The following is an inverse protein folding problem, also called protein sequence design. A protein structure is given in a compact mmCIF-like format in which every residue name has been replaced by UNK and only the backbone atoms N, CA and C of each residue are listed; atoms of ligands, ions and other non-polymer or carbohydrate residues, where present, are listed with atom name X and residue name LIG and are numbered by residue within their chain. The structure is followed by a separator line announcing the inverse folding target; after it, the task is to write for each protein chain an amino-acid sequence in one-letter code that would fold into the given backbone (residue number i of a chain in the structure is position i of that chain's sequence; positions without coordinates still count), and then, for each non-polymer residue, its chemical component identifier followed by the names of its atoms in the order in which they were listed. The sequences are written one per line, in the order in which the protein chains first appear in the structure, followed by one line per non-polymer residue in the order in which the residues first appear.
data_IF_025249168402
#
_entry.id   IF_025249168402
#
_cell.length_a   1.000
_cell.length_b   1.000
_cell.length_c   1.000
_cell.angle_alpha   90.00
_cell.angle_beta   90.00
_cell.angle_gamma   90.00
#
_symmetry.space_group_name_H-M   'P 1'
#
loop_
_entity.id
_entity.type
_entity.pdbx_description
1 polymer ?
#
# COMPACT_ATOMS: atom_id res chain seq x y z
N UNK A 1 -5.91 51.31 -6.95
CA UNK A 1 -5.78 50.06 -6.16
C UNK A 1 -5.60 49.22 -7.63
N UNK A 2 -4.50 48.51 -8.09
CA UNK A 2 -4.05 49.00 -9.38
C UNK A 2 -3.32 47.90 -10.07
N UNK A 3 -3.47 47.59 -11.54
CA UNK A 3 -3.47 46.31 -12.20
C UNK A 3 -2.19 45.46 -11.27
N UNK A 4 -1.04 46.39 -11.21
CA UNK A 4 0.11 45.27 -10.61
C UNK A 4 -0.49 44.57 -9.15
N UNK A 5 -1.44 44.99 -8.35
CA UNK A 5 -1.63 43.97 -7.14
C UNK A 5 -2.19 42.71 -7.78
N UNK A 6 -2.89 42.85 -9.08
CA UNK A 6 -3.98 41.76 -9.37
C UNK A 6 -2.69 41.06 -10.30
N UNK A 7 -1.85 41.49 -10.62
CA UNK A 7 -0.69 40.97 -11.60
C UNK A 7 -0.08 39.88 -10.39
N UNK A 8 0.30 40.50 -9.31
CA UNK A 8 1.15 39.72 -8.50
C UNK A 8 0.49 38.88 -7.98
N UNK A 9 -0.99 39.01 -7.81
CA UNK A 9 -1.60 37.97 -7.26
C UNK A 9 -1.57 36.56 -8.34
N UNK A 10 -2.04 37.26 -9.52
CA UNK A 10 -1.92 36.49 -10.39
C UNK A 10 -0.72 35.24 -10.95
N UNK A 11 0.52 35.81 -11.00
CA UNK A 11 1.78 35.24 -10.46
C UNK A 11 1.75 34.17 -9.34
N UNK A 12 1.86 34.61 -8.35
CA UNK A 12 1.49 34.29 -7.06
C UNK A 12 0.46 33.16 -6.84
N UNK A 13 -0.28 32.68 -7.59
CA UNK A 13 -1.42 31.54 -7.77
C UNK A 13 -0.66 30.70 -8.27
N UNK A 14 -0.38 31.00 -9.97
CA UNK A 14 1.09 30.52 -10.81
C UNK A 14 1.35 29.13 -10.10
N UNK A 15 2.74 30.08 -9.22
CA UNK A 15 3.85 29.82 -8.41
C UNK A 15 3.29 28.84 -7.81
N UNK A 16 2.46 29.04 -6.37
CA UNK A 16 1.40 27.66 -5.87
C UNK A 16 1.41 26.81 -7.07
N UNK A 17 0.41 26.79 -7.68
CA UNK A 17 -0.04 25.65 -8.41
C UNK A 17 0.76 24.72 -8.84
N UNK A 18 2.11 25.49 -9.38
CA UNK A 18 3.57 25.10 -9.75
C UNK A 18 3.86 24.18 -8.64
N UNK A 19 4.42 25.05 -7.80
CA UNK A 19 4.91 24.29 -6.71
C UNK A 19 3.92 22.88 -5.93
N UNK A 20 3.02 23.18 -5.93
CA UNK A 20 2.11 21.92 -5.65
C UNK A 20 1.91 20.59 -6.80
N UNK A 21 2.50 21.05 -7.82
CA UNK A 21 2.23 20.01 -8.82
C UNK A 21 3.39 19.00 -9.02
N UNK A 22 4.96 19.91 -8.58
CA UNK A 22 5.83 19.16 -8.81
C UNK A 22 5.98 18.45 -7.58
N UNK A 23 5.33 18.79 -6.11
CA UNK A 23 5.49 17.57 -5.26
C UNK A 23 4.15 16.08 -5.37
N UNK A 24 3.02 16.23 -5.97
CA UNK A 24 2.01 15.56 -6.15
C UNK A 24 2.27 14.58 -6.81
N UNK A 25 3.21 14.89 -8.36
CA UNK A 25 3.90 13.72 -9.14
C UNK A 25 4.71 12.84 -9.02
N UNK A 26 4.32 12.05 -8.14
CA UNK A 26 5.31 10.51 -7.80
C UNK A 26 5.67 9.98 -9.16
N UNK A 27 6.17 10.69 -10.45
CA UNK A 27 6.50 9.85 -11.35
C UNK A 27 7.91 8.95 -10.46
N UNK A 28 7.20 7.43 -10.34
CA UNK A 28 7.75 6.38 -10.21
C UNK A 28 8.35 6.04 -11.64
N UNK A 29 9.30 5.60 -11.64
CA UNK A 29 10.73 5.92 -12.45
C UNK A 29 10.07 4.01 -12.93
N UNK A 30 8.62 3.89 -13.89
CA UNK A 30 8.70 2.16 -14.30
C UNK A 30 9.85 1.68 -15.28
N UNK A 31 11.32 1.59 -14.03
CA UNK A 31 11.94 1.27 -14.87
C UNK A 31 12.19 -0.06 -14.09
N UNK A 32 12.43 -1.25 -14.96
CA UNK A 32 12.08 -2.73 -14.18
C UNK A 32 13.90 -3.08 -13.80
N UNK A 33 14.08 -2.36 -12.80
CA UNK A 33 15.64 -2.43 -12.47
C UNK A 33 16.15 -3.63 -12.17
N UNK A 34 16.74 -3.63 -12.81
CA UNK A 34 17.66 -4.91 -13.15
C UNK A 34 18.57 -5.28 -11.57
N UNK A 35 18.21 -6.16 -10.50
CA UNK A 35 18.38 -6.78 -9.66
C UNK A 35 19.36 -8.26 -9.14
N UNK A 36 20.23 -7.90 -8.84
CA UNK A 36 20.86 -9.66 -8.42
C UNK A 36 20.74 -10.32 -7.53
N UNK A 37 20.20 -11.56 -7.10
CA UNK A 37 19.68 -12.30 -5.96
C UNK A 37 20.97 -13.68 -6.06
N UNK A 38 21.77 -13.79 -5.30
CA UNK A 38 22.45 -15.09 -4.84
C UNK A 38 22.28 -15.68 -3.89
N UNK A 39 21.80 -16.78 -4.53
CA UNK A 39 21.03 -17.74 -3.26
C UNK A 39 22.38 -18.91 -2.96
N UNK A 40 22.69 -18.76 -1.70
CA UNK A 40 23.18 -19.79 -1.07
C UNK A 40 22.92 -21.46 -1.17
N UNK A 41 23.23 -22.08 -1.50
CA UNK A 41 23.36 -23.64 -1.16
C UNK A 41 24.24 -24.27 -0.48
N UNK A 42 24.57 -23.94 0.43
CA UNK A 42 25.59 -24.47 1.53
C UNK A 42 25.35 -26.51 1.70
N UNK A 43 26.07 -26.73 1.68
CA UNK A 43 26.37 -28.54 1.51
C UNK A 43 25.81 -28.90 2.72
N UNK A 44 25.67 -28.00 3.99
CA UNK A 44 24.59 -28.17 5.35
C UNK A 44 23.05 -27.78 4.87
N UNK A 45 22.58 -29.12 5.00
CA UNK A 45 21.06 -27.97 5.10
C UNK A 45 20.53 -27.45 5.78
N UNK A 46 19.95 -25.99 5.12
CA UNK A 46 19.19 -25.26 5.89
C UNK A 46 17.94 -25.89 6.90
N UNK A 47 17.66 -25.55 8.21
CA UNK A 47 16.35 -25.58 8.61
C UNK A 47 15.60 -25.52 8.11
N UNK A 48 14.83 -26.77 8.14
CA UNK A 48 13.53 -27.37 7.54
C UNK A 48 12.31 -26.26 7.48
N UNK A 49 11.60 -25.82 6.78
CA UNK A 49 10.65 -24.98 7.23
C UNK A 49 9.71 -25.76 7.62
N UNK A 50 9.24 -25.07 8.92
CA UNK A 50 8.36 -25.98 9.40
C UNK A 50 6.78 -26.06 8.52
N UNK A 51 6.09 -26.99 9.07
CA UNK A 51 5.11 -27.63 8.31
C UNK A 51 3.70 -26.09 8.95
N UNK A 52 3.72 -25.75 9.95
CA UNK A 52 3.12 -24.98 10.97
C UNK A 52 3.55 -23.62 10.59
N UNK A 53 4.72 -23.26 9.94
CA UNK A 53 5.01 -21.51 9.10
C UNK A 53 3.51 -20.91 9.05
N UNK A 54 2.80 -21.69 8.19
CA UNK A 54 1.39 -21.09 7.64
C UNK A 54 0.63 -21.70 7.93
N UNK A 55 -0.76 -20.65 8.82
CA UNK A 55 -1.83 -21.36 9.40
C UNK A 55 -2.65 -20.37 9.26
N UNK A 56 -4.27 -20.55 9.89
CA UNK A 56 -4.97 -19.57 9.84
C UNK A 56 -5.55 -19.67 11.44
N UNK A 57 -5.56 -18.33 11.80
CA UNK A 57 -6.30 -17.93 13.18
C UNK A 57 -7.98 -17.57 13.22
N UNK A 58 -8.92 -18.64 14.07
CA UNK A 58 -9.88 -18.27 13.71
C UNK A 58 -10.30 -18.06 15.16
N UNK A 59 -11.69 -16.62 15.37
CA UNK A 59 -11.92 -16.32 16.17
C UNK A 59 -13.48 -16.08 16.40
N UNK A 60 -14.41 -16.36 17.19
CA UNK A 60 -15.74 -15.95 16.96
C UNK A 60 -16.06 -14.43 17.29
N UNK A 61 -15.42 -13.49 16.02
CA UNK A 61 -15.52 -11.67 15.88
C UNK A 61 -15.55 -11.29 14.60
N UNK A 62 -16.44 -10.32 14.79
CA UNK A 62 -17.06 -9.36 13.84
C UNK A 62 -17.62 -10.66 12.58
N UNK A 63 -18.48 -10.97 13.23
CA UNK A 63 -19.40 -12.59 12.46
C UNK A 63 -18.58 -13.58 11.36
N UNK A 64 -17.14 -13.52 12.11
CA UNK A 64 -16.56 -14.66 11.33
C UNK A 64 -16.51 -16.15 11.72
N UNK A 65 -17.52 -16.36 12.25
CA UNK A 65 -18.22 -17.67 12.16
C UNK A 65 -19.49 -17.71 12.04
N UNK A 66 -20.69 -16.90 13.12
CA UNK A 66 -21.90 -16.83 12.65
C UNK A 66 -22.24 -15.68 11.95
N UNK A 67 -22.74 -15.96 10.40
CA UNK A 67 -22.61 -14.69 9.42
C UNK A 67 -21.66 -14.90 8.49
N UNK A 68 -20.92 -15.79 8.43
CA UNK A 68 -19.35 -15.56 8.29
C UNK A 68 -19.11 -17.17 7.40
N UNK A 69 -17.95 -17.85 8.36
CA UNK A 69 -17.84 -19.41 7.69
C UNK A 69 -18.80 -20.04 7.85
N UNK A 70 -19.96 -19.95 8.92
CA UNK A 70 -20.66 -21.01 9.19
C UNK A 70 -22.29 -20.35 8.64
N UNK A 71 -22.50 -21.35 7.59
CA UNK A 71 -23.27 -20.97 6.24
C UNK A 71 -24.69 -20.98 6.59
N UNK A 72 -25.10 -20.60 7.82
CA UNK A 72 -26.57 -20.12 8.49
C UNK A 72 -27.05 -19.01 8.44
N UNK A 73 -28.45 -19.07 7.54
CA UNK A 73 -28.54 -17.40 6.90
C UNK A 73 -29.22 -16.92 8.23
N UNK A 74 -29.73 -17.50 8.98
CA UNK A 74 -30.83 -17.28 10.13
C UNK A 74 -30.24 -16.63 11.50
N UNK A 75 -30.16 -15.28 11.51
CA UNK A 75 -29.62 -14.72 12.54
C UNK A 75 -30.63 -15.13 13.96
N UNK A 76 -30.06 -15.24 15.22
CA UNK A 76 -30.70 -15.80 16.27
C UNK A 76 -32.14 -16.87 16.44
N UNK A 77 -31.40 -17.95 15.75
CA UNK A 77 -32.35 -19.04 15.73
C UNK A 77 -32.53 -19.56 16.97
#
# INVERSE_FOLDING_TARGET
MDLTYAACKLLLFFLLVFCTSYQCCATGINADQTAWLSVNVSENPPRKIPKTMFGISFEEINHAGAGGLWAELVSNR
#
